data_IF_927860186880
#
_entry.id   IF_927860186880
#
_cell.length_a   1.000
_cell.length_b   1.000
_cell.length_c   1.000
_cell.angle_alpha   90.00
_cell.angle_beta   90.00
_cell.angle_gamma   90.00
#
_symmetry.space_group_name_H-M   'P 1'
#
loop_
_entity.id
_entity.type
_entity.pdbx_description
1 polymer ?
#
# COMPACT_ATOMS: atom_id res chain seq x y z
N UNK A 1 13.13 8.28 -3.57
CA UNK A 1 11.72 7.55 -4.61
C UNK A 1 11.35 8.33 -5.49
N UNK A 2 11.22 7.25 -6.08
CA UNK A 2 11.12 7.88 -7.71
C UNK A 2 10.01 9.26 -7.80
N UNK A 3 8.52 8.90 -7.03
CA UNK A 3 7.97 10.06 -7.75
C UNK A 3 8.23 11.74 -6.63
N UNK A 4 9.11 11.88 -6.19
CA UNK A 4 9.74 12.93 -5.87
C UNK A 4 10.37 13.25 -6.93
N UNK A 5 11.18 12.49 -7.65
CA UNK A 5 11.92 13.23 -9.24
C UNK A 5 10.90 13.55 -9.93
N UNK A 6 9.92 12.96 -9.83
CA UNK A 6 8.81 13.21 -11.42
C UNK A 6 7.93 14.26 -10.76
N UNK A 7 7.85 14.28 -9.88
CA UNK A 7 7.18 15.70 -9.18
C UNK A 7 8.31 16.84 -9.89
N UNK A 8 9.58 16.92 -9.61
CA UNK A 8 10.80 17.80 -9.66
C UNK A 8 10.69 18.25 -11.11
N UNK A 9 10.82 16.72 -11.88
CA UNK A 9 10.85 16.99 -13.67
C UNK A 9 9.22 17.81 -13.92
N UNK A 10 8.10 17.30 -13.56
CA UNK A 10 6.44 18.08 -13.99
C UNK A 10 7.10 19.54 -13.50
N UNK A 11 7.79 19.65 -12.41
CA UNK A 11 8.04 20.87 -12.32
C UNK A 11 8.90 22.33 -13.60
N UNK A 12 9.24 21.32 -14.00
CA UNK A 12 10.01 22.32 -15.21
C UNK A 12 9.65 21.86 -16.63
N UNK A 13 8.76 20.67 -16.63
CA UNK A 13 8.69 20.25 -18.10
C UNK A 13 7.38 19.60 -18.50
N UNK A 14 6.17 19.84 -18.45
CA UNK A 14 5.12 19.43 -18.77
C UNK A 14 4.54 18.44 -19.54
N UNK A 15 5.66 17.92 -20.59
CA UNK A 15 5.86 16.29 -20.95
C UNK A 15 5.49 15.50 -19.46
N UNK A 16 6.24 15.75 -18.52
CA UNK A 16 6.40 14.82 -17.10
C UNK A 16 5.01 15.26 -15.90
N UNK A 17 4.61 14.09 -15.40
CA UNK A 17 3.61 14.37 -14.64
C UNK A 17 4.25 13.42 -13.51
N UNK A 18 3.27 13.69 -11.95
CA UNK A 18 4.59 13.32 -10.62
C UNK A 18 4.15 11.85 -10.84
N UNK A 19 3.58 11.00 -11.05
CA UNK A 19 3.58 9.74 -10.74
C UNK A 19 3.73 8.68 -12.30
N UNK A 20 4.54 7.94 -11.63
CA UNK A 20 4.99 6.69 -12.52
C UNK A 20 3.41 5.87 -13.02
N UNK A 21 4.15 4.93 -14.45
CA UNK A 21 3.27 4.21 -14.63
C UNK A 21 3.22 3.01 -13.95
N UNK A 22 4.50 2.59 -13.76
CA UNK A 22 4.78 1.29 -13.09
C UNK A 22 5.74 1.40 -12.05
N UNK A 23 5.71 0.77 -10.97
CA UNK A 23 6.41 0.50 -10.03
C UNK A 23 6.87 -0.86 -10.17
N UNK A 24 8.33 -0.99 -9.90
CA UNK A 24 9.10 -2.42 -9.36
C UNK A 24 10.02 -2.47 -8.35
N UNK A 25 10.04 -3.25 -8.04
CA UNK A 25 11.08 -3.90 -6.99
C UNK A 25 12.31 -4.37 -6.97
N UNK A 26 13.18 -3.41 -7.43
CA UNK A 26 14.06 -4.13 -8.08
C UNK A 26 15.27 -4.26 -6.85
N UNK A 27 15.48 -5.44 -6.63
CA UNK A 27 16.61 -6.75 -5.62
C UNK A 27 16.52 -7.52 -6.24
N UNK A 28 17.79 -8.41 -6.06
CA UNK A 28 17.99 -9.75 -6.57
C UNK A 28 17.97 -10.83 -5.87
N UNK A 29 16.29 -10.97 -5.80
CA UNK A 29 16.21 -12.15 -5.09
C UNK A 29 14.96 -13.04 -6.01
N UNK A 30 14.11 -12.12 -6.72
CA UNK A 30 13.76 -12.70 -8.46
C UNK A 30 13.98 -13.69 -8.96
N UNK A 31 13.23 -14.52 -9.42
CA UNK A 31 13.56 -15.54 -10.55
C UNK A 31 12.96 -15.27 -12.04
N UNK A 32 11.92 -14.33 -11.59
CA UNK A 32 10.45 -14.13 -12.81
C UNK A 32 11.63 -12.95 -13.61
N UNK A 33 11.45 -12.09 -13.18
CA UNK A 33 12.17 -10.98 -14.06
C UNK A 33 13.34 -9.97 -13.18
N UNK A 34 14.12 -11.09 -12.27
CA UNK A 34 15.13 -10.67 -11.25
C UNK A 34 15.57 -9.21 -11.09
N UNK A 35 14.66 -8.23 -11.07
CA UNK A 35 14.69 -6.93 -10.76
C UNK A 35 15.53 -6.10 -11.52
N UNK A 36 16.37 -6.59 -12.68
CA UNK A 36 16.96 -5.97 -13.62
C UNK A 36 17.02 -5.93 -14.66
N UNK A 37 16.86 -4.32 -15.66
CA UNK A 37 16.62 -4.06 -16.93
C UNK A 37 17.89 -3.55 -17.83
N UNK A 38 17.51 -4.02 -19.38
CA UNK A 38 18.89 -3.85 -19.95
C UNK A 38 17.74 -2.74 -20.46
N UNK A 39 18.43 -1.43 -21.09
CA UNK A 39 18.03 -0.25 -21.85
C UNK A 39 18.71 -0.13 -23.11
N UNK A 40 18.38 -0.45 -24.26
CA UNK A 40 18.82 0.22 -25.62
C UNK A 40 18.08 0.71 -26.32
N UNK A 41 18.77 1.59 -27.30
CA UNK A 41 18.62 2.68 -28.31
C UNK A 41 19.01 2.14 -29.19
N UNK A 42 17.73 1.51 -29.79
CA UNK A 42 17.93 0.97 -31.39
C UNK A 42 17.39 1.82 -32.66
N UNK A 43 18.25 2.15 -33.58
CA UNK A 43 17.76 2.70 -34.54
C UNK A 43 16.69 2.32 -35.56
N UNK A 44 15.42 2.58 -35.53
CA UNK A 44 14.33 2.65 -36.63
C UNK A 44 14.88 2.66 -38.12
N UNK A 45 14.36 1.90 -38.81
CA UNK A 45 14.34 1.71 -40.54
C UNK A 45 13.58 3.30 -40.48
N UNK A 46 13.09 4.17 -40.58
CA UNK A 46 12.77 5.79 -40.68
C UNK A 46 14.25 6.66 -40.75
N UNK A 47 15.23 6.25 -39.61
CA UNK A 47 16.51 6.70 -39.20
C UNK A 47 15.92 7.13 -37.76
N UNK A 48 15.23 7.08 -37.38
CA UNK A 48 14.58 7.68 -35.52
C UNK A 48 15.32 6.65 -34.92
N UNK A 49 14.86 6.63 -33.42
CA UNK A 49 15.53 5.81 -32.70
C UNK A 49 14.47 5.31 -31.72
N UNK A 50 14.27 4.24 -31.55
CA UNK A 50 13.73 3.47 -29.88
C UNK A 50 14.19 2.62 -28.85
N UNK A 51 13.58 3.28 -27.66
CA UNK A 51 13.79 2.82 -26.27
C UNK A 51 13.05 1.26 -25.79
N UNK A 52 13.78 0.22 -26.46
CA UNK A 52 14.22 -1.18 -26.03
C UNK A 52 13.91 -1.63 -24.64
N UNK A 53 13.25 -1.69 -23.75
CA UNK A 53 13.53 -2.70 -22.70
C UNK A 53 13.36 -4.09 -22.31
N UNK A 54 14.53 -4.90 -22.03
CA UNK A 54 14.14 -6.08 -21.79
C UNK A 54 14.70 -6.20 -20.24
N UNK A 55 14.07 -7.03 -19.28
CA UNK A 55 14.27 -8.15 -18.13
C UNK A 55 16.20 -8.70 -18.69
N UNK A 56 16.19 -9.41 -17.16
CA UNK A 56 17.34 -10.07 -17.09
C UNK A 56 17.42 -11.08 -17.97
N UNK A 57 16.31 -11.55 -18.40
CA UNK A 57 15.86 -12.70 -19.13
C UNK A 57 16.36 -12.48 -20.66
N UNK A 58 15.97 -11.26 -20.97
CA UNK A 58 15.66 -11.04 -22.53
C UNK A 58 14.40 -10.63 -22.99
N UNK A 59 13.62 -10.84 -22.26
CA UNK A 59 11.99 -10.96 -22.49
C UNK A 59 11.70 -9.13 -22.41
N UNK A 60 11.41 -8.83 -23.58
CA UNK A 60 10.84 -7.53 -23.76
C UNK A 60 9.52 -7.43 -22.83
N UNK A 61 9.78 -5.74 -22.34
CA UNK A 61 9.21 -5.10 -20.93
C UNK A 61 8.48 -4.29 -22.17
N UNK A 62 7.02 -3.76 -21.86
CA UNK A 62 6.15 -3.12 -22.49
C UNK A 62 6.65 -1.39 -21.60
N UNK A 63 6.94 -0.62 -22.95
CA UNK A 63 7.13 0.57 -22.25
C UNK A 63 6.46 1.85 -22.90
N UNK A 64 5.25 1.14 -23.44
CA UNK A 64 4.22 1.91 -24.13
C UNK A 64 3.20 1.71 -23.53
N UNK A 65 2.73 2.11 -21.67
CA UNK A 65 1.22 1.72 -21.22
C UNK A 65 0.39 2.50 -22.00
N UNK A 66 -0.87 2.08 -21.86
CA UNK A 66 -2.46 2.20 -22.71
C UNK A 66 -3.10 3.35 -22.60
N UNK A 67 -3.15 4.24 -23.19
CA UNK A 67 -4.27 5.28 -23.26
C UNK A 67 -3.76 6.86 -23.62
N UNK A 68 -4.70 7.62 -23.44
CA UNK A 68 -4.39 8.96 -23.47
C UNK A 68 -3.64 9.54 -22.24
N UNK A 69 -2.67 10.18 -22.38
CA UNK A 69 -2.04 11.27 -21.24
C UNK A 69 -1.83 12.45 -21.86
N UNK A 70 -2.63 13.27 -22.91
CA UNK A 70 -2.73 14.60 -23.71
C UNK A 70 -3.79 15.06 -22.67
N UNK A 71 -3.39 16.19 -21.61
CA UNK A 71 -4.84 16.91 -21.55
C UNK A 71 -5.27 17.83 -22.10
N UNK A 72 -6.82 17.92 -22.34
CA UNK A 72 -7.34 18.61 -22.94
C UNK A 72 -7.63 19.77 -21.79
N UNK A 73 -8.43 20.66 -22.87
CA UNK A 73 -9.02 21.63 -21.62
C UNK A 73 -10.68 21.32 -20.77
N UNK A 74 -11.00 21.49 -20.10
CA UNK A 74 -12.60 20.70 -19.26
C UNK A 74 -13.21 21.49 -19.81
N UNK A 75 -14.31 20.65 -20.21
CA UNK A 75 -15.55 20.96 -20.46
C UNK A 75 -16.40 21.71 -19.61
N UNK A 76 -17.81 21.86 -20.34
CA UNK A 76 -18.31 23.63 -19.42
C UNK A 76 -18.77 22.67 -18.39
N UNK A 77 -19.54 21.89 -18.30
CA UNK A 77 -19.90 21.08 -17.12
C UNK A 77 -19.57 19.53 -17.29
N UNK A 78 -19.54 18.80 -15.85
CA UNK A 78 -19.19 17.41 -15.83
C UNK A 78 -20.34 16.41 -16.29
N UNK A 79 -20.06 15.38 -17.11
CA UNK A 79 -21.18 14.74 -17.12
C UNK A 79 -22.14 14.02 -15.95
N UNK A 80 -21.44 14.32 -15.08
CA UNK A 80 -22.03 13.25 -13.82
C UNK A 80 -22.57 14.50 -12.65
N UNK A 81 -24.42 13.46 -12.42
CA UNK A 81 -24.71 14.24 -10.93
C UNK A 81 -24.04 13.39 -9.86
N UNK A 82 -23.03 14.27 -9.55
CA UNK A 82 -22.75 13.75 -7.94
C UNK A 82 -23.83 13.93 -6.94
N UNK A 83 -23.97 12.41 -6.07
CA UNK A 83 -24.64 12.22 -5.21
C UNK A 83 -23.88 12.85 -3.84
N UNK A 84 -24.71 13.67 -2.82
CA UNK A 84 -24.48 13.67 -1.60
C UNK A 84 -23.68 12.48 -0.73
N UNK A 85 -23.90 11.01 -0.98
CA UNK A 85 -23.28 10.22 -0.35
C UNK A 85 -21.84 10.00 -1.73
N UNK A 86 -20.63 10.04 -0.81
CA UNK A 86 -19.39 9.79 -1.13
C UNK A 86 -19.45 8.29 -2.15
N UNK A 87 -19.76 7.18 -1.62
CA UNK A 87 -19.59 6.17 -2.26
C UNK A 87 -20.57 5.81 -4.05
N UNK A 88 -21.79 6.04 -3.53
CA UNK A 88 -23.09 6.93 -4.68
C UNK A 88 -21.91 7.58 -5.55
N UNK A 89 -21.63 8.37 -5.53
CA UNK A 89 -20.49 9.11 -5.82
C UNK A 89 -19.29 8.47 -6.92
N UNK A 90 -18.89 7.83 -6.20
CA UNK A 90 -17.66 6.98 -6.56
C UNK A 90 -18.25 6.20 -7.72
N UNK A 91 -19.21 5.54 -7.15
CA UNK A 91 -20.13 4.02 -8.39
C UNK A 91 -20.10 4.78 -9.56
N UNK A 92 -21.11 5.95 -9.65
CA UNK A 92 -21.68 7.20 -10.57
C UNK A 92 -20.37 7.14 -11.46
N UNK A 93 -19.44 7.97 -11.11
CA UNK A 93 -17.95 8.12 -11.57
C UNK A 93 -17.44 6.88 -12.37
N UNK A 94 -17.36 5.68 -11.61
CA UNK A 94 -16.10 4.43 -12.35
C UNK A 94 -17.21 3.69 -13.44
N UNK A 95 -18.53 3.92 -13.19
CA UNK A 95 -19.71 3.44 -14.01
C UNK A 95 -19.23 4.47 -15.65
N UNK A 96 -19.07 5.45 -15.47
CA UNK A 96 -18.81 6.74 -16.62
C UNK A 96 -17.75 6.77 -17.17
N UNK A 97 -16.58 6.77 -16.22
CA UNK A 97 -15.33 7.07 -16.69
C UNK A 97 -14.59 5.98 -18.05
N UNK A 98 -15.08 4.91 -18.13
CA UNK A 98 -14.49 4.49 -19.72
C UNK A 98 -15.05 4.67 -20.83
N UNK A 99 -16.20 5.62 -20.62
CA UNK A 99 -17.37 6.07 -21.37
C UNK A 99 -17.22 7.96 -22.12
N UNK A 100 -16.00 8.69 -21.55
CA UNK A 100 -15.43 9.69 -21.68
C UNK A 100 -14.12 10.28 -21.94
N UNK A 101 -14.02 11.27 -22.62
CA UNK A 101 -12.92 11.62 -22.87
C UNK A 101 -12.02 12.80 -21.17
N UNK A 102 -10.81 13.17 -21.90
CA UNK A 102 -10.30 13.95 -20.85
C UNK A 102 -10.74 15.36 -20.25
N UNK A 103 -11.36 15.80 -21.13
CA UNK A 103 -12.17 17.70 -20.87
C UNK A 103 -13.35 16.75 -19.96
N UNK A 104 -14.05 15.83 -20.22
CA UNK A 104 -15.26 15.69 -19.47
C UNK A 104 -14.48 15.02 -17.60
N UNK A 105 -13.43 14.23 -17.58
CA UNK A 105 -12.98 13.79 -16.58
C UNK A 105 -12.24 15.47 -15.83
N UNK A 106 -11.68 16.08 -15.94
CA UNK A 106 -11.32 16.90 -15.60
C UNK A 106 -12.27 18.12 -15.18
N UNK A 107 -13.92 18.28 -15.96
CA UNK A 107 -14.90 19.14 -15.52
C UNK A 107 -15.27 18.29 -14.10
N UNK A 108 -15.38 17.02 -14.49
CA UNK A 108 -16.08 16.45 -13.08
C UNK A 108 -14.96 16.37 -11.72
N UNK A 109 -13.57 16.50 -11.77
CA UNK A 109 -12.37 17.13 -10.78
C UNK A 109 -12.86 18.45 -10.64
N UNK A 110 -13.00 19.56 -11.23
CA UNK A 110 -13.70 20.95 -11.01
C UNK A 110 -15.11 20.94 -10.62
N UNK A 111 -16.11 20.08 -10.90
CA UNK A 111 -17.33 19.92 -10.00
C UNK A 111 -16.97 19.10 -8.76
N UNK A 112 -16.21 18.42 -8.56
CA UNK A 112 -15.98 18.14 -7.44
C UNK A 112 -15.14 19.17 -6.09
N UNK A 113 -14.30 19.78 -6.62
CA UNK A 113 -13.68 20.97 -6.29
C UNK A 113 -14.73 22.33 -5.79
N UNK A 114 -15.72 21.97 -6.72
CA UNK A 114 -16.92 23.95 -6.06
C UNK A 114 -17.88 22.81 -4.73
N UNK A 115 -18.11 21.49 -5.32
CA UNK A 115 -19.38 21.20 -4.76
C UNK A 115 -18.01 21.02 -3.08
N UNK A 116 -17.06 20.82 -2.59
CA UNK A 116 -16.25 20.98 -1.32
C UNK A 116 -16.92 21.94 -1.23
N UNK A 117 -17.09 23.41 -1.19
CA UNK A 117 -17.35 24.29 -0.90
C UNK A 117 -19.15 24.62 0.12
N UNK A 118 -19.90 23.65 -0.56
CA UNK A 118 -21.10 23.11 -0.36
C UNK A 118 -21.49 21.78 0.11
N UNK A 119 -21.15 21.00 -0.35
CA UNK A 119 -21.27 19.69 0.59
C UNK A 119 -19.96 19.59 1.55
N UNK A 120 -18.89 20.42 1.58
CA UNK A 120 -17.98 19.89 2.85
C UNK A 120 -16.92 19.78 2.43
N UNK A 121 -15.81 19.63 3.19
CA UNK A 121 -14.37 19.07 2.44
C UNK A 121 -14.30 17.32 2.80
N UNK A 122 -14.73 16.55 4.06
CA UNK A 122 -15.11 15.72 4.32
C UNK A 122 -15.74 14.72 3.11
N UNK A 123 -17.10 15.32 2.76
CA UNK A 123 -17.24 14.82 1.25
C UNK A 123 -16.14 14.28 0.56
N UNK A 124 -15.92 15.42 0.06
CA UNK A 124 -14.72 15.57 -1.39
C UNK A 124 -13.48 14.75 -0.96
N UNK A 125 -12.82 14.87 0.63
CA UNK A 125 -11.85 13.73 1.11
C UNK A 125 -12.12 12.36 0.68
N UNK A 126 -13.53 12.19 1.15
CA UNK A 126 -13.98 10.50 1.14
C UNK A 126 -14.37 10.26 -0.14
N UNK A 127 -14.63 11.09 -0.84
CA UNK A 127 -14.83 10.84 -3.04
C UNK A 127 -13.35 10.50 -3.58
N UNK A 128 -12.31 11.56 -3.44
CA UNK A 128 -11.24 11.80 -3.75
C UNK A 128 -10.09 10.92 -3.48
N UNK A 129 -10.19 10.13 -2.07
CA UNK A 129 -9.20 9.10 -1.63
C UNK A 129 -10.19 7.87 -1.89
N UNK A 130 -10.99 7.50 -2.42
CA UNK A 130 -12.00 6.20 -2.67
C UNK A 130 -11.41 6.39 -4.52
N UNK A 131 -11.52 7.20 -5.12
CA UNK A 131 -10.56 7.67 -6.43
C UNK A 131 -9.15 7.31 -6.65
N UNK A 132 -8.67 7.63 -5.81
CA UNK A 132 -7.45 7.50 -5.60
C UNK A 132 -6.85 6.02 -5.05
N UNK A 133 -7.57 5.47 -4.49
CA UNK A 133 -6.82 3.81 -3.63
C UNK A 133 -7.45 3.05 -4.22
N UNK A 134 -8.76 3.19 -5.31
CA UNK A 134 -9.54 1.50 -5.55
C UNK A 134 -9.19 1.43 -7.01
N UNK A 135 -9.12 0.19 -7.44
CA UNK A 135 -8.65 -0.06 -8.98
C UNK A 135 -9.70 -0.26 -9.84
N UNK A 136 -9.95 0.30 -10.62
CA UNK A 136 -11.29 0.25 -11.64
C UNK A 136 -10.64 1.02 -12.98
N UNK A 137 -11.72 0.66 -14.13
CA UNK A 137 -11.49 1.41 -15.43
C UNK A 137 -11.65 2.41 -15.73
N UNK A 138 -10.12 3.16 -16.28
CA UNK A 138 -10.36 4.48 -16.58
C UNK A 138 -10.50 4.73 -17.83
N UNK A 139 -10.92 3.44 -18.88
CA UNK A 139 -11.08 3.66 -20.00
C UNK A 139 -9.78 4.04 -21.04
N UNK A 140 -10.04 5.12 -21.68
CA UNK A 140 -9.27 5.76 -22.48
C UNK A 140 -7.73 6.55 -22.20
N UNK A 141 -7.96 6.81 -20.77
CA UNK A 141 -7.04 7.59 -19.92
C UNK A 141 -5.74 7.08 -19.49
N UNK A 142 -5.36 7.76 -19.74
CA UNK A 142 -4.05 6.96 -18.99
C UNK A 142 -3.86 7.46 -17.61
N UNK A 143 -4.45 6.05 -16.80
CA UNK A 143 -3.72 5.87 -14.96
C UNK A 143 -3.47 6.51 -14.58
N UNK A 144 -2.48 6.31 -14.59
CA UNK A 144 -1.07 7.32 -13.75
C UNK A 144 -1.34 8.89 -13.77
N UNK A 145 -1.79 9.52 -14.94
CA UNK A 145 -2.01 10.99 -14.86
C UNK A 145 -3.58 10.96 -14.68
N UNK A 146 -4.40 10.10 -14.42
CA UNK A 146 -5.67 10.39 -13.96
C UNK A 146 -5.85 10.52 -12.16
N UNK A 147 -4.62 9.84 -11.47
CA UNK A 147 -4.26 9.58 -10.57
C UNK A 147 -3.60 10.68 -9.90
N UNK A 148 -2.94 11.36 -10.89
CA UNK A 148 -1.90 12.79 -10.84
C UNK A 148 -2.74 13.63 -10.26
N UNK A 149 -4.27 13.59 -11.37
CA UNK A 149 -4.89 15.17 -11.24
C UNK A 149 -5.53 14.80 -9.82
N UNK A 150 -6.38 13.78 -9.78
CA UNK A 150 -7.10 13.04 -8.50
C UNK A 150 -6.21 13.52 -7.25
N UNK A 151 -4.94 13.33 -7.01
CA UNK A 151 -4.09 14.04 -5.91
C UNK A 151 -3.94 15.34 -5.77
N UNK A 152 -3.74 15.77 -7.11
CA UNK A 152 -3.48 17.27 -7.38
C UNK A 152 -5.09 17.85 -6.47
N UNK A 153 -6.23 17.56 -6.98
CA UNK A 153 -7.45 18.10 -6.62
C UNK A 153 -7.79 17.82 -4.86
N UNK A 154 -7.35 17.21 -4.83
CA UNK A 154 -7.24 16.80 -3.44
C UNK A 154 -6.55 17.02 -1.93
N UNK A 155 -5.33 17.09 -2.28
CA UNK A 155 -4.45 17.82 -1.84
C UNK A 155 -4.53 19.96 -1.97
N UNK A 156 -5.02 19.93 -3.10
CA UNK A 156 -5.98 21.73 -3.41
C UNK A 156 -7.09 21.89 -2.10
N UNK A 157 -7.75 21.13 -2.04
CA UNK A 157 -8.86 20.86 -1.57
C UNK A 157 -8.88 21.04 0.21
N UNK A 158 -7.43 19.97 0.40
CA UNK A 158 -7.42 20.19 1.81
C UNK A 158 -6.29 21.04 2.35
N UNK A 159 -5.70 21.64 1.38
CA UNK A 159 -4.41 22.58 1.69
C UNK A 159 -5.51 23.69 2.20
N UNK A 160 -6.85 24.08 1.46
CA UNK A 160 -7.10 25.55 1.39
C UNK A 160 -7.73 25.70 3.23
N UNK A 161 -7.50 24.45 4.00
CA UNK A 161 -7.86 25.17 5.36
C UNK A 161 -6.77 25.94 5.93
N UNK A 162 -5.50 25.77 5.63
CA UNK A 162 -4.76 26.49 5.98
C UNK A 162 -5.05 28.21 6.14
N UNK A 163 -6.22 28.71 5.11
CA UNK A 163 -6.32 30.40 4.99
C UNK A 163 -7.68 29.66 5.67
N UNK A 164 -8.34 28.80 5.40
CA UNK A 164 -9.99 28.69 5.62
C UNK A 164 -10.50 27.43 6.90
N UNK A 165 -9.66 27.37 7.56
CA UNK A 165 -9.84 25.96 8.67
C UNK A 165 -12.09 25.93 8.89
N UNK A 166 -12.05 24.99 8.65
CA UNK A 166 -13.94 23.90 9.00
C UNK A 166 -13.63 23.04 10.42
N UNK A 167 -14.39 22.28 10.73
CA UNK A 167 -15.25 21.42 12.35
C UNK A 167 -14.40 20.36 11.32
N UNK A 168 -13.78 19.92 9.93
CA UNK A 168 -13.35 18.52 9.75
C UNK A 168 -11.92 18.69 9.52
N UNK A 169 -11.19 19.87 9.04
CA UNK A 169 -10.10 20.05 8.76
C UNK A 169 -9.59 21.53 9.56
N UNK A 170 -8.00 21.47 9.73
CA UNK A 170 -7.14 22.56 9.84
C UNK A 170 -5.83 22.77 9.41
N UNK A 171 -4.91 23.01 9.20
CA UNK A 171 -3.79 23.22 8.61
C UNK A 171 -2.74 23.96 9.59
N UNK A 172 -1.33 23.41 9.76
CA UNK A 172 -0.42 24.47 9.71
C UNK A 172 0.06 25.31 9.06
N UNK A 173 -0.07 26.87 9.79
CA UNK A 173 0.59 28.03 8.88
C UNK A 173 1.77 28.37 8.37
N UNK A 174 2.80 27.87 9.34
CA UNK A 174 4.13 27.44 9.31
C UNK A 174 4.65 26.51 9.70
N UNK A 175 6.30 26.07 10.02
CA UNK A 175 6.79 25.52 10.46
C UNK A 175 6.27 25.76 11.89
N UNK A 176 6.29 24.78 13.03
CA UNK A 176 6.38 24.97 14.43
C UNK A 176 4.69 25.54 14.85
N UNK A 177 4.14 25.83 13.69
CA UNK A 177 2.63 26.30 14.09
C UNK A 177 1.81 25.55 14.73
N UNK A 178 1.18 25.23 15.93
CA UNK A 178 0.31 24.43 16.84
C UNK A 178 -1.04 25.48 16.85
N UNK A 179 -2.21 24.83 15.62
CA UNK A 179 -3.04 24.91 16.09
C UNK A 179 -3.99 24.38 17.20
N UNK A 180 -4.67 24.71 18.29
CA UNK A 180 -5.59 23.59 18.78
C UNK A 180 -6.54 23.35 18.08
N UNK A 181 -6.90 21.54 18.48
CA UNK A 181 -7.94 21.04 17.96
C UNK A 181 -9.51 21.58 18.03
N UNK A 182 -10.78 22.05 17.41
CA UNK A 182 -11.34 22.07 17.74
C UNK A 182 -12.55 21.18 18.23
N UNK A 183 -12.06 20.05 17.72
CA UNK A 183 -13.15 18.75 18.36
C UNK A 183 -11.93 17.57 18.48
N UNK A 184 -12.12 15.97 18.74
CA UNK A 184 -11.69 15.59 18.68
C UNK A 184 -11.55 14.70 17.28
N UNK A 185 -12.41 14.79 16.13
CA UNK A 185 -12.46 14.52 14.65
C UNK A 185 -11.59 15.28 13.84
N UNK A 186 -11.40 16.48 14.55
CA UNK A 186 -10.85 17.61 13.39
C UNK A 186 -9.57 17.16 12.62
N UNK A 187 -9.40 16.73 11.81
CA UNK A 187 -7.87 16.99 10.96
C UNK A 187 -7.14 17.72 10.84
N UNK A 188 -5.60 18.15 11.34
CA UNK A 188 -4.74 18.75 10.95
C UNK A 188 -3.64 18.02 9.47
N UNK A 189 -4.11 19.12 8.62
CA UNK A 189 -3.31 18.52 7.18
C UNK A 189 -1.94 19.63 7.60
N UNK A 190 -0.78 18.55 7.52
CA UNK A 190 0.66 19.03 7.41
C UNK A 190 1.25 18.72 6.13
N UNK A 191 1.65 19.66 5.76
CA UNK A 191 2.83 20.04 4.66
C UNK A 191 4.12 19.47 4.94
N UNK A 192 4.62 18.60 4.22
CA UNK A 192 5.86 17.95 4.76
C UNK A 192 6.71 18.70 3.90
N UNK A 193 7.33 19.88 2.93
CA UNK A 193 7.77 20.19 1.88
C UNK A 193 8.82 21.03 3.11
N UNK A 194 8.49 22.08 3.87
CA UNK A 194 9.00 22.72 4.69
C UNK A 194 10.12 22.02 5.92
N UNK A 195 10.12 20.92 5.96
CA UNK A 195 10.61 19.96 7.17
C UNK A 195 11.61 19.39 6.35
N UNK A 196 12.78 18.86 7.01
CA UNK A 196 13.82 18.23 6.31
C UNK A 196 13.01 16.24 6.61
N UNK A 197 13.76 15.30 5.64
CA UNK A 197 13.46 14.35 5.16
C UNK A 197 13.78 13.45 6.80
N UNK A 198 14.70 14.32 7.78
CA UNK A 198 14.96 13.35 9.00
C UNK A 198 15.90 14.43 10.01
N UNK A 199 16.21 14.46 10.79
CA UNK A 199 17.29 14.97 11.65
C UNK A 199 15.96 15.94 12.77
N UNK A 200 16.52 16.62 13.90
CA UNK A 200 15.77 17.26 14.79
C UNK A 200 14.88 18.29 13.92
N UNK A 201 14.74 18.91 13.50
CA UNK A 201 13.73 19.35 12.80
C UNK A 201 12.74 19.01 11.80
N UNK A 202 12.87 17.44 11.84
CA UNK A 202 12.36 16.94 11.20
C UNK A 202 10.70 16.96 11.26
N UNK A 203 9.69 16.44 9.88
CA UNK A 203 8.41 16.08 9.91
C UNK A 203 8.19 15.37 11.44
N UNK A 204 8.60 14.07 11.14
CA UNK A 204 7.89 13.17 12.41
C UNK A 204 8.28 13.63 13.74
N UNK A 205 9.08 14.67 13.83
CA UNK A 205 8.96 15.25 15.35
C UNK A 205 8.36 16.50 15.49
N UNK A 206 7.70 17.28 14.29
CA UNK A 206 6.58 17.99 14.05
C UNK A 206 5.28 17.45 14.53
N UNK A 207 5.16 15.99 13.78
CA UNK A 207 3.84 15.60 13.81
C UNK A 207 3.85 14.93 15.82
N UNK A 208 4.82 14.57 16.25
CA UNK A 208 4.87 14.26 17.64
C UNK A 208 4.26 15.58 18.68
N UNK A 209 5.05 16.83 17.79
CA UNK A 209 4.42 18.15 19.10
C UNK A 209 3.07 18.44 18.99
N UNK A 210 2.61 18.44 17.61
CA UNK A 210 0.89 18.35 17.34
C UNK A 210 -0.11 17.14 17.99
N UNK A 211 0.78 16.44 18.01
CA UNK A 211 -0.04 14.65 19.09
C UNK A 211 0.12 15.70 20.97
N UNK A 212 1.47 15.77 21.20
CA UNK A 212 1.34 16.17 22.39
C UNK A 212 0.10 17.70 22.68
N UNK A 213 0.10 18.76 21.48
CA UNK A 213 -0.64 19.97 22.04
C UNK A 213 -1.95 19.34 21.71
N UNK A 214 -2.48 17.83 21.34
CA UNK A 214 -3.86 17.19 21.27
C UNK A 214 -4.66 16.66 20.18
N UNK A 215 -3.66 16.94 19.02
CA UNK A 215 -4.12 16.58 17.51
C UNK A 215 -4.17 14.68 18.00
N UNK A 216 -5.20 14.04 16.98
CA UNK A 216 -5.08 12.63 17.06
C UNK A 216 -5.42 12.47 15.24
N UNK A 217 -5.80 12.96 14.70
CA UNK A 217 -6.49 13.31 13.42
C UNK A 217 -5.19 13.56 12.54
N UNK A 218 -4.24 12.93 11.74
CA UNK A 218 -3.19 13.76 10.87
C UNK A 218 -3.79 13.28 9.60
N UNK A 219 -3.43 14.36 8.40
CA UNK A 219 -3.03 14.25 7.38
C UNK A 219 -2.02 14.96 6.69
N UNK A 220 -1.06 13.84 5.80
CA UNK A 220 0.23 14.32 5.43
C UNK A 220 0.37 14.55 3.88
N UNK A 221 1.17 15.78 3.12
CA UNK A 221 0.82 15.73 2.20
C UNK A 221 2.37 16.21 1.89
N UNK A 222 2.65 16.23 0.70
CA UNK A 222 3.50 16.24 -0.46
C UNK A 222 5.23 15.85 0.15
N UNK A 223 5.36 14.40 0.52
CA UNK A 223 6.27 14.03 1.19
C UNK A 223 7.17 13.64 -0.27
N UNK A 224 8.81 14.09 0.42
CA UNK A 224 9.66 13.91 -0.57
C UNK A 224 10.89 13.48 -0.01
N UNK A 225 10.39 12.11 0.40
CA UNK A 225 11.12 11.02 0.85
C UNK A 225 11.40 11.38 2.62
N UNK A 226 10.22 11.96 3.24
CA UNK A 226 10.56 11.92 4.74
C UNK A 226 10.15 10.70 5.32
N UNK A 227 10.93 10.79 6.28
CA UNK A 227 11.39 9.27 6.81
C UNK A 227 10.84 9.21 8.62
N UNK A 228 10.13 8.08 9.05
CA UNK A 228 9.50 8.03 10.48
C UNK A 228 8.48 8.90 10.80
N UNK A 229 7.84 8.73 9.89
CA UNK A 229 6.24 9.53 9.82
C UNK A 229 5.54 8.42 10.85
N UNK A 230 4.66 8.86 11.51
CA UNK A 230 4.11 8.13 12.58
C UNK A 230 5.28 7.47 13.93
N UNK A 231 5.93 7.93 13.76
CA UNK A 231 7.15 7.40 14.91
C UNK A 231 7.01 7.83 16.39
N UNK A 232 7.42 7.71 17.66
CA UNK A 232 7.71 8.61 18.87
C UNK A 232 6.13 8.75 19.05
N UNK A 233 4.81 8.17 18.58
CA UNK A 233 3.48 9.16 19.32
C UNK A 233 3.71 7.99 21.00
N UNK A 234 4.55 7.04 21.17
CA UNK A 234 4.97 6.80 22.44
C UNK A 234 3.44 5.80 22.69
N UNK A 235 3.34 5.21 24.03
CA UNK A 235 2.75 4.20 23.70
C UNK A 235 1.10 4.39 24.12
N UNK A 236 0.35 3.69 23.61
CA UNK A 236 -1.43 3.51 23.88
C UNK A 236 -1.58 4.87 23.03
N UNK A 237 -1.10 4.49 21.73
CA UNK A 237 -1.56 5.45 20.99
C UNK A 237 -2.67 5.32 19.77
N UNK A 238 -3.49 4.43 20.39
CA UNK A 238 -4.86 3.78 19.53
C UNK A 238 -5.70 4.71 19.38
N UNK A 239 -5.84 5.81 19.64
CA UNK A 239 -7.18 6.84 19.24
C UNK A 239 -6.72 7.90 17.94
N UNK A 240 -4.57 7.85 17.37
CA UNK A 240 -4.63 8.43 16.83
C UNK A 240 -4.59 7.95 15.44
N UNK A 241 -4.94 8.46 13.98
CA UNK A 241 -5.25 8.14 12.91
C UNK A 241 -4.46 8.91 11.85
N UNK A 242 -3.73 8.49 10.95
CA UNK A 242 -2.36 9.36 10.69
C UNK A 242 -2.84 8.77 8.41
N UNK A 243 -3.39 9.52 7.92
CA UNK A 243 -3.51 9.21 6.54
C UNK A 243 -1.82 10.10 5.75
N UNK A 244 -1.22 9.58 5.08
CA UNK A 244 -0.43 9.97 4.29
C UNK A 244 -0.54 9.96 2.60
N UNK A 245 -0.66 11.13 2.36
CA UNK A 245 -1.07 11.23 0.25
C UNK A 245 0.28 11.39 -0.04
N UNK A 246 1.10 10.37 -1.42
CA UNK A 246 1.82 10.09 -2.00
C UNK A 246 2.69 9.51 -1.08
N UNK A 247 3.73 8.86 -2.02
CA UNK A 247 4.67 7.81 -1.66
C UNK A 247 5.81 8.44 -0.25
N UNK A 248 6.39 7.62 0.33
CA UNK A 248 7.31 8.21 1.53
C UNK A 248 8.66 7.47 1.93
N UNK A 249 9.31 7.88 2.58
CA UNK A 249 10.38 7.17 2.74
C UNK A 249 10.46 6.22 3.96
N UNK A 250 11.41 5.44 4.21
CA UNK A 250 11.60 4.39 5.23
C UNK A 250 11.04 4.82 6.71
N UNK A 251 10.55 3.81 7.25
CA UNK A 251 10.45 3.65 8.36
C UNK A 251 8.59 4.17 8.51
N UNK A 252 7.95 4.45 8.52
CA UNK A 252 6.71 4.83 8.18
C UNK A 252 5.59 4.05 9.27
N UNK A 253 5.46 4.45 10.48
CA UNK A 253 4.63 3.55 11.45
C UNK A 253 5.26 3.09 12.43
N UNK A 254 6.92 2.94 12.39
CA UNK A 254 7.62 2.17 12.77
C UNK A 254 7.85 2.24 14.57
N UNK A 255 7.21 1.34 15.27
CA UNK A 255 7.41 1.63 16.62
C UNK A 255 5.78 2.00 16.85
N UNK A 256 4.93 1.67 16.17
CA UNK A 256 3.40 1.89 16.51
C UNK A 256 3.06 0.97 17.20
N UNK A 257 1.86 1.46 18.31
CA UNK A 257 1.06 0.85 19.65
C UNK A 257 0.30 1.17 19.58
N UNK A 258 -0.56 1.28 18.45
CA UNK A 258 -2.25 0.81 18.73
C UNK A 258 -2.63 2.01 17.25
N UNK A 259 -2.22 2.72 16.94
CA UNK A 259 -2.77 3.57 16.00
C UNK A 259 -3.13 2.92 14.62
N UNK A 260 -4.02 3.69 13.64
CA UNK A 260 -4.43 3.77 12.24
C UNK A 260 -3.57 4.26 11.33
N UNK A 261 -2.72 3.48 10.76
CA UNK A 261 -1.67 4.40 9.67
C UNK A 261 -2.61 4.04 8.24
N UNK A 262 -2.80 4.88 7.30
CA UNK A 262 -3.23 4.66 5.79
C UNK A 262 -2.23 5.64 4.91
N UNK A 263 -1.46 4.66 3.98
CA UNK A 263 -0.97 5.05 3.11
C UNK A 263 -1.09 5.16 1.81
N UNK A 264 -1.80 6.55 1.00
CA UNK A 264 -2.40 6.26 -0.14
C UNK A 264 -0.98 6.47 -1.26
N UNK A 265 -0.32 5.35 -1.09
CA UNK A 265 0.95 5.32 -2.14
C UNK A 265 2.05 4.08 -2.05
N UNK A 266 3.22 4.39 -2.70
CA UNK A 266 3.89 3.83 -2.11
C UNK A 266 4.72 4.14 -1.26
N UNK A 267 5.34 2.79 -0.50
CA UNK A 267 6.47 3.16 1.18
C UNK A 267 7.64 2.43 0.42
N UNK A 268 8.42 2.78 1.12
CA UNK A 268 10.26 2.30 0.98
C UNK A 268 9.92 1.20 2.31
N UNK A 269 11.37 1.37 2.61
CA UNK A 269 12.12 -0.13 3.83
C UNK A 269 11.49 0.42 5.15
N UNK A 270 11.38 -0.72 5.54
CA UNK A 270 11.21 -0.76 7.31
C UNK A 270 9.89 -0.07 7.80
N UNK A 271 8.98 -0.34 7.11
CA UNK A 271 7.37 0.04 7.23
C UNK A 271 7.02 -0.58 7.91
N UNK A 272 6.26 -0.48 9.10
CA UNK A 272 5.99 -1.42 10.77
C UNK A 272 6.90 -1.66 11.27
N UNK A 273 8.23 -1.48 10.84
CA UNK A 273 9.33 -1.99 11.65
C UNK A 273 8.33 -1.84 13.61
N UNK A 274 8.71 -3.16 14.11
CA UNK A 274 8.34 -3.47 16.02
C UNK A 274 7.04 -2.50 15.87
N UNK A 275 5.98 -3.42 15.20
CA UNK A 275 4.70 -2.72 15.17
C UNK A 275 4.07 -3.49 16.28
N UNK A 276 3.74 -3.25 17.31
CA UNK A 276 3.06 -3.98 18.88
C UNK A 276 1.63 -3.55 18.50
N UNK A 277 0.94 -3.36 17.71
CA UNK A 277 -0.48 -2.81 17.79
C UNK A 277 -1.05 -1.86 16.91
N UNK A 278 -2.43 -1.96 16.60
CA UNK A 278 -2.63 -0.99 15.95
C UNK A 278 -3.02 -1.43 14.33
N UNK A 279 -3.17 -0.40 12.81
CA UNK A 279 -3.59 -1.12 12.30
C UNK A 279 -3.10 -0.02 10.94
N UNK A 280 -2.02 -0.99 10.25
CA UNK A 280 -0.96 -0.24 8.82
C UNK A 280 -2.17 -0.48 7.18
N UNK A 281 -2.16 0.13 6.87
CA UNK A 281 -2.70 0.09 5.69
C UNK A 281 -1.91 0.96 3.95
N UNK A 282 -1.51 0.33 3.52
CA UNK A 282 -0.66 0.50 2.25
C UNK A 282 -1.65 0.38 1.05
N UNK A 283 -1.74 1.18 0.46
CA UNK A 283 -2.22 1.18 -1.08
C UNK A 283 -1.51 1.36 -2.21
N UNK A 284 -0.51 0.70 -2.22
CA UNK A 284 0.47 0.49 -3.02
C UNK A 284 1.42 -0.58 -2.62
N UNK A 285 2.68 -0.35 -2.96
CA UNK A 285 3.52 -1.25 -2.67
C UNK A 285 4.46 -0.72 -1.26
N UNK A 286 5.11 -1.95 -1.07
CA UNK A 286 6.20 -1.60 0.02
C UNK A 286 7.41 -1.91 -0.45
N UNK A 287 8.40 -1.50 0.40
CA UNK A 287 10.12 -1.93 0.79
C UNK A 287 10.32 -3.11 1.53
N UNK A 288 11.80 -2.69 1.38
CA UNK A 288 12.34 -4.27 2.25
C UNK A 288 12.22 -4.42 3.26
N UNK A 289 12.15 -5.52 4.41
CA UNK A 289 11.86 -5.56 5.78
C UNK A 289 10.45 -4.79 6.26
N UNK A 290 9.11 -4.97 5.25
CA UNK A 290 8.01 -4.44 5.39
C UNK A 290 7.85 -5.41 7.53
N UNK A 291 6.93 -5.08 8.32
CA UNK A 291 6.91 -5.36 9.32
C UNK A 291 7.89 -5.87 10.51
N UNK A 292 9.36 -5.36 10.43
CA UNK A 292 10.58 -6.19 11.04
C UNK A 292 10.52 -6.40 12.39
N UNK A 293 10.64 -7.45 13.13
CA UNK A 293 10.20 -7.51 14.41
C UNK A 293 8.99 -7.14 15.05
N UNK A 294 8.00 -7.20 13.94
CA UNK A 294 6.39 -6.86 14.50
C UNK A 294 6.37 -7.81 15.56
N UNK A 295 5.19 -7.18 16.46
CA UNK A 295 4.39 -8.43 18.20
C UNK A 295 3.07 -8.09 17.77
N UNK A 296 2.18 -7.69 17.01
CA UNK A 296 1.11 -7.62 17.14
C UNK A 296 0.42 -6.73 15.96
N UNK A 297 -0.79 -6.53 16.10
CA UNK A 297 -1.71 -5.93 15.40
C UNK A 297 -1.69 -6.03 13.79
N UNK A 298 -2.94 -5.35 12.68
CA UNK A 298 -3.06 -5.81 11.45
C UNK A 298 -2.45 -4.84 10.54
N UNK A 299 -2.00 -5.61 9.25
CA UNK A 299 -0.95 -5.03 8.06
C UNK A 299 -1.27 -5.39 7.17
N UNK A 300 -1.79 -4.48 6.28
CA UNK A 300 -2.26 -4.68 4.47
C UNK A 300 -1.52 -3.86 3.74
N UNK A 301 -1.17 -4.08 2.85
CA UNK A 301 -0.89 -4.04 1.31
C UNK A 301 -1.27 -4.50 0.34
N UNK A 302 -1.90 -3.33 -0.44
CA UNK A 302 -2.49 -3.61 -1.75
C UNK A 302 -1.86 -4.53 -2.94
N UNK A 303 -0.39 -3.32 -2.86
CA UNK A 303 0.42 -4.31 -4.24
C UNK A 303 1.34 -5.47 -3.50
N UNK A 304 2.63 -5.23 -3.92
CA UNK A 304 3.62 -6.12 -3.69
C UNK A 304 4.97 -5.51 -2.01
N UNK A 305 5.09 -6.52 -1.73
CA UNK A 305 6.42 -6.53 -0.38
C UNK A 305 7.76 -6.88 -1.35
N UNK A 306 8.56 -5.94 -1.27
CA UNK A 306 9.63 -6.62 -1.10
C UNK A 306 10.58 -7.69 -0.69
N UNK A 307 11.71 -7.58 -0.29
CA UNK A 307 12.53 -8.78 0.04
C UNK A 307 12.36 -8.88 1.65
N UNK A 308 12.20 -10.16 2.51
CA UNK A 308 12.26 -9.86 4.11
C UNK A 308 11.35 -9.28 4.51
N UNK A 309 9.75 -9.65 4.63
CA UNK A 309 8.47 -8.93 5.13
C UNK A 309 8.63 -9.84 6.54
N UNK A 310 7.76 -9.25 7.10
CA UNK A 310 7.83 -9.74 8.34
C UNK A 310 8.86 -10.47 9.15
N UNK A 311 10.19 -10.11 8.91
CA UNK A 311 11.35 -11.12 9.66
C UNK A 311 11.82 -10.78 10.92
N UNK A 312 12.06 -11.89 12.04
CA UNK A 312 12.23 -11.63 13.70
C UNK A 312 10.82 -11.04 14.09
N UNK A 313 9.78 -11.03 12.96
CA UNK A 313 8.44 -10.74 14.06
C UNK A 313 8.25 -12.12 14.91
N UNK A 314 7.31 -11.64 16.03
CA UNK A 314 7.02 -12.79 17.15
C UNK A 314 5.85 -12.05 17.64
N UNK A 315 5.08 -13.07 18.46
CA UNK A 315 3.59 -12.66 19.00
C UNK A 315 2.52 -12.85 18.25
N UNK A 316 1.52 -11.67 17.81
CA UNK A 316 0.49 -12.34 17.19
C UNK A 316 0.21 -11.28 15.99
N UNK A 317 1.39 -10.44 15.40
CA UNK A 317 0.87 -9.63 14.08
C UNK A 317 0.46 -10.90 12.83
N UNK A 318 -0.13 -9.78 12.29
CA UNK A 318 -1.22 -10.33 11.08
C UNK A 318 -1.26 -9.39 9.93
N UNK A 319 -0.87 -10.24 8.60
CA UNK A 319 -0.30 -9.59 7.26
C UNK A 319 -0.59 -9.88 6.52
N UNK A 320 -1.76 -9.33 5.33
CA UNK A 320 -2.48 -9.41 3.93
C UNK A 320 -1.83 -8.76 2.75
N UNK A 321 -1.25 -9.78 1.98
CA UNK A 321 0.09 -9.27 1.01
C UNK A 321 -1.11 -9.44 -0.71
N UNK A 322 -1.79 -8.67 -0.93
CA UNK A 322 -2.97 -8.88 -1.97
C UNK A 322 -1.73 -9.16 -3.24
N UNK A 323 -1.24 -8.43 -3.50
CA UNK A 323 0.15 -8.77 -4.66
C UNK A 323 0.60 -9.69 -4.44
N UNK A 324 2.32 -10.05 -4.23
CA UNK A 324 3.42 -10.88 -4.02
C UNK A 324 4.76 -9.94 -3.06
N UNK A 325 5.60 -11.23 -2.81
CA UNK A 325 6.84 -11.01 -1.93
C UNK A 325 7.88 -11.21 -2.78
N UNK A 326 9.11 -11.02 -2.78
CA UNK A 326 10.14 -11.45 -2.95
C UNK A 326 11.28 -12.14 -1.72
N UNK A 327 12.07 -13.14 -2.10
CA UNK A 327 12.83 -13.52 -0.95
C UNK A 327 12.88 -13.35 0.19
N UNK A 328 12.98 -14.59 1.04
CA UNK A 328 12.78 -14.10 2.99
C UNK A 328 11.65 -13.68 3.46
N UNK A 329 10.00 -14.16 3.01
CA UNK A 329 9.26 -14.22 3.62
C UNK A 329 9.26 -14.59 4.86
N UNK A 330 9.17 -14.16 6.10
CA UNK A 330 8.95 -14.38 7.55
C UNK A 330 10.30 -15.34 7.47
N UNK A 331 11.10 -14.92 7.21
CA UNK A 331 12.67 -15.27 8.11
C UNK A 331 12.54 -14.98 9.92
N UNK A 332 13.06 -15.76 10.30
CA UNK A 332 12.94 -15.68 11.83
C UNK A 332 11.38 -15.31 12.22
N UNK A 333 10.39 -16.08 12.31
CA UNK A 333 9.54 -15.81 12.03
C UNK A 333 9.13 -16.50 13.47
N UNK A 334 8.44 -16.29 14.93
CA UNK A 334 8.06 -16.50 16.03
C UNK A 334 6.95 -16.15 16.33
N UNK A 335 6.01 -16.36 15.37
CA UNK A 335 4.88 -15.60 15.89
C UNK A 335 4.14 -16.52 16.70
N UNK A 336 4.66 -17.83 17.26
CA UNK A 336 3.02 -19.13 17.88
C UNK A 336 2.28 -19.60 17.15
N UNK A 337 1.45 -20.31 17.46
CA UNK A 337 0.49 -20.68 16.50
C UNK A 337 -0.85 -20.07 16.63
N UNK A 338 -1.11 -19.84 14.85
CA UNK A 338 -2.22 -18.86 14.51
C UNK A 338 -3.74 -19.07 15.46
N UNK A 339 -3.86 -20.78 15.76
CA UNK A 339 -4.55 -21.06 16.08
C UNK A 339 -5.19 -20.66 17.55
N UNK A 340 -3.72 -20.20 18.17
CA UNK A 340 -3.80 -20.10 19.38
C UNK A 340 -3.46 -18.18 20.07
N UNK A 341 -3.81 -17.11 19.05
CA UNK A 341 -3.90 -16.27 19.30
C UNK A 341 -2.08 -16.08 18.08
N UNK A 342 -1.74 -16.74 17.62
CA UNK A 342 -0.54 -16.37 17.25
C UNK A 342 -0.24 -15.49 15.72
N UNK A 343 0.55 -15.11 15.28
CA UNK A 343 0.41 -14.51 14.09
C UNK A 343 0.72 -15.13 12.75
N UNK A 344 0.51 -15.05 12.14
CA UNK A 344 0.40 -15.31 10.36
C UNK A 344 0.62 -14.13 9.63
N UNK A 345 0.87 -15.06 7.74
CA UNK A 345 0.79 -13.92 6.80
C UNK A 345 0.15 -14.63 5.62
N UNK A 346 -0.84 -13.89 5.24
CA UNK A 346 -1.43 -14.51 3.46
C UNK A 346 -1.20 -13.46 2.56
N UNK A 347 -1.01 -14.39 1.78
CA UNK A 347 -0.29 -13.92 0.01
C UNK A 347 -1.40 -14.34 -0.83
N UNK A 348 -2.18 -13.21 -1.20
CA UNK A 348 -2.91 -13.91 -2.48
C UNK A 348 -2.74 -13.83 -3.79
N UNK A 349 -0.95 -13.31 -4.15
CA UNK A 349 -0.80 -13.46 -5.50
C UNK A 349 -1.36 -12.74 -6.71
N UNK A 350 -1.99 -12.27 -6.50
CA UNK A 350 -2.87 -11.10 -7.85
C UNK A 350 -1.84 -10.30 -8.46
N UNK A 351 -2.67 -9.49 -9.59
CA UNK A 351 -1.95 -8.33 -10.11
C UNK A 351 -3.58 -7.62 -10.74
N UNK A 352 -3.38 -6.47 -11.12
CA UNK A 352 -4.69 -5.53 -11.73
C UNK A 352 -4.10 -5.38 -13.16
N UNK A 353 -5.64 -5.74 -13.91
CA UNK A 353 -5.10 -5.56 -15.49
C UNK A 353 -5.10 -4.41 -15.73
N UNK A 354 -5.36 -3.90 -16.95
CA UNK A 354 -5.65 -2.14 -17.31
C UNK A 354 -6.59 -1.92 -17.21
N UNK A 355 -7.99 -2.96 -16.40
CA UNK A 355 -9.38 -2.15 -16.57
C UNK A 355 -9.48 -2.32 -15.04
N UNK A 356 -8.39 -2.49 -14.25
CA UNK A 356 -8.53 -2.51 -12.22
C UNK A 356 -9.22 -3.63 -12.08
N UNK A 357 -9.39 -4.84 -13.11
CA UNK A 357 -9.95 -5.95 -12.65
C UNK A 357 -8.79 -7.19 -12.32
N UNK A 358 -8.97 -8.10 -10.97
CA UNK A 358 -8.28 -8.58 -10.69
C UNK A 358 -7.79 -9.77 -11.53
N UNK A 359 -6.31 -10.37 -11.53
CA UNK A 359 -5.88 -11.09 -12.84
C UNK A 359 -4.77 -12.42 -11.70
N UNK A 360 -4.84 -13.70 -11.56
CA UNK A 360 -3.76 -14.23 -10.59
C UNK A 360 -2.74 -14.05 -11.54
N UNK A 361 -1.16 -14.00 -10.54
CA UNK A 361 -0.20 -14.28 -10.74
C UNK A 361 0.49 -15.63 -11.34
N UNK A 362 0.82 -15.92 -12.67
CA UNK A 362 1.43 -17.38 -12.90
C UNK A 362 2.50 -18.01 -11.70
N UNK A 363 2.66 -16.95 -10.85
CA UNK A 363 3.48 -18.00 -9.73
C UNK A 363 3.26 -16.94 -8.68
N UNK A 364 2.36 -17.49 -7.55
CA UNK A 364 1.75 -16.32 -6.57
C UNK A 364 2.45 -15.48 -5.81
N UNK A 365 3.99 -16.57 -5.54
CA UNK A 365 5.07 -16.26 -4.94
C UNK A 365 6.40 -16.44 -5.44
N UNK A 366 6.80 -15.40 -5.95
CA UNK A 366 8.06 -15.37 -7.38
C UNK A 366 9.90 -15.85 -5.94
N UNK A 367 9.63 -15.65 -5.24
CA UNK A 367 10.99 -15.95 -4.05
C UNK A 367 10.89 -17.20 -3.73
N UNK A 368 11.81 -17.08 -2.82
CA UNK A 368 12.66 -18.21 -1.57
C UNK A 368 13.42 -18.11 -0.69
N UNK A 369 13.32 -19.50 -0.16
CA UNK A 369 13.58 -19.13 1.48
C UNK A 369 12.35 -18.50 2.09
N UNK A 370 11.29 -19.54 2.13
CA UNK A 370 10.54 -19.30 3.04
C UNK A 370 10.33 -19.59 4.21
N UNK A 371 10.15 -18.58 5.04
CA UNK A 371 10.51 -19.98 7.04
C UNK A 371 11.51 -19.97 7.47
N UNK A 372 12.90 -19.76 6.57
CA UNK A 372 14.40 -19.35 7.09
C UNK A 372 14.23 -19.10 8.36
N UNK A 373 14.60 -20.42 9.30
CA UNK A 373 15.50 -19.75 10.84
C UNK A 373 13.79 -19.86 11.27
N UNK A 374 12.46 -19.68 10.74
CA UNK A 374 11.38 -19.69 11.62
C UNK A 374 11.15 -21.01 12.63
N UNK A 375 10.18 -20.62 14.02
CA UNK A 375 9.82 -21.40 15.08
C UNK A 375 8.63 -21.52 15.23
N UNK A 376 7.71 -20.42 14.70
CA UNK A 376 6.02 -19.98 14.91
C UNK A 376 5.41 -19.59 13.49
N UNK A 377 4.31 -19.54 13.74
CA UNK A 377 3.28 -18.63 12.76
C UNK A 377 2.77 -19.44 11.45
N UNK A 378 2.28 -18.75 10.55
CA UNK A 378 1.61 -19.64 9.68
C UNK A 378 1.80 -19.26 8.05
N UNK A 379 1.76 -19.50 6.83
CA UNK A 379 1.59 -18.66 6.06
C UNK A 379 0.61 -19.05 5.32
N UNK A 380 -0.55 -18.39 4.68
CA UNK A 380 -1.57 -18.68 4.11
C UNK A 380 -1.35 -18.60 2.32
N UNK A 381 -1.01 -19.21 1.63
CA UNK A 381 -1.16 -18.60 -0.11
C UNK A 381 -1.85 -19.25 -0.89
N UNK A 382 -2.35 -18.34 -1.36
CA UNK A 382 -3.50 -18.67 -2.93
C UNK A 382 -2.84 -19.18 -3.76
N UNK A 383 -2.78 -20.76 -3.71
CA UNK A 383 -1.93 -21.34 -4.75
C UNK A 383 -3.24 -22.37 -4.78
N UNK A 384 -3.93 -22.36 -5.97
CA UNK A 384 -5.14 -23.42 -6.47
C UNK A 384 -4.25 -24.45 -7.18
N UNK A 385 -3.43 -23.86 -8.10
CA UNK A 385 -2.66 -24.92 -8.74
C UNK A 385 -1.89 -25.55 -8.42
N UNK A 386 -1.23 -25.13 -7.17
CA UNK A 386 0.01 -25.96 -6.29
C UNK A 386 1.15 -25.55 -6.81
N UNK A 387 1.22 -24.71 -7.63
CA UNK A 387 2.50 -23.68 -8.36
C UNK A 387 3.76 -24.05 -7.20
N UNK A 388 3.18 -23.53 -6.55
CA UNK A 388 4.74 -23.73 -4.87
C UNK A 388 5.07 -25.08 -4.66
N UNK A 389 6.42 -24.91 -4.73
CA UNK A 389 6.87 -25.92 -4.46
C UNK A 389 8.08 -26.64 -3.43
N UNK A 390 8.40 -27.61 -2.85
CA UNK A 390 9.11 -27.47 -1.48
C UNK A 390 10.03 -26.53 -1.61
N UNK A 391 10.91 -26.31 -3.02
CA UNK A 391 12.38 -26.23 -3.14
C UNK A 391 12.28 -23.94 -2.96
N UNK A 392 11.05 -23.27 -2.48
CA UNK A 392 10.76 -21.84 -1.90
C UNK A 392 11.31 -22.51 -0.57
N UNK A 393 10.87 -23.65 0.24
CA UNK A 393 10.79 -23.58 1.51
C UNK A 393 12.14 -23.28 1.66
N UNK A 394 12.55 -23.29 3.41
CA UNK A 394 13.55 -23.36 4.05
C UNK A 394 13.37 -23.40 5.48
N UNK A 395 12.84 -24.50 5.55
CA UNK A 395 12.25 -24.73 7.19
C UNK A 395 11.36 -24.69 7.43
N UNK A 396 10.51 -24.42 5.93
CA UNK A 396 8.79 -24.72 6.12
C UNK A 396 8.48 -26.10 5.17
N UNK A 397 6.94 -26.08 5.87
CA UNK A 397 6.48 -27.13 4.99
C UNK A 397 4.97 -27.22 4.94
N UNK A 398 4.65 -27.69 3.88
CA UNK A 398 2.79 -27.95 3.40
C UNK A 398 1.90 -28.43 4.61
N UNK A 399 1.47 -28.03 5.43
CA UNK A 399 0.25 -29.07 5.69
C UNK A 399 -1.28 -28.62 4.91
N UNK A 400 -1.94 -29.56 5.24
CA UNK A 400 -3.50 -29.02 5.27
C UNK A 400 -4.02 -28.10 5.95
N UNK A 401 -4.65 -27.45 5.22
CA UNK A 401 -5.52 -26.44 5.49
C UNK A 401 -6.85 -26.85 6.34
N UNK A 402 -7.14 -26.22 7.40
CA UNK A 402 -8.49 -27.07 8.53
C UNK A 402 -9.67 -25.73 8.29
N UNK A 403 -10.71 -26.09 8.91
CA UNK A 403 -11.95 -25.18 8.72
C UNK A 403 -11.11 -24.07 10.02
N UNK A 404 -10.59 -24.37 11.02
CA UNK A 404 -9.87 -23.74 12.27
C UNK A 404 -9.29 -22.62 11.62
N UNK A 405 -8.60 -22.65 10.53
CA UNK A 405 -7.77 -22.05 9.87
C UNK A 405 -8.18 -20.77 9.14
N UNK A 406 -9.61 -21.16 8.53
CA UNK A 406 -10.22 -20.31 7.53
C UNK A 406 -10.81 -19.39 8.50
N UNK A 407 -11.32 -19.79 10.46
CA UNK A 407 -11.97 -19.26 10.94
C UNK A 407 -10.72 -17.98 11.37
N UNK A 408 -9.82 -17.90 11.69
CA UNK A 408 -8.70 -16.85 11.60
C UNK A 408 -8.15 -16.17 10.18
N UNK A 409 -8.08 -16.87 9.33
CA UNK A 409 -8.10 -15.67 8.15
C UNK A 409 -9.17 -15.23 7.29
N UNK A 410 -10.33 -15.31 7.09
CA UNK A 410 -11.58 -15.33 6.91
C UNK A 410 -11.95 -13.43 7.42
N UNK A 411 -11.89 -13.44 8.53
CA UNK A 411 -12.56 -11.30 9.23
C UNK A 411 -10.92 -10.71 8.83
N UNK A 412 -9.47 -11.55 8.54
CA UNK A 412 -8.59 -10.39 7.86
C UNK A 412 -8.97 -10.36 6.05
N UNK A 413 -9.52 -11.26 5.30
CA UNK A 413 -10.08 -10.85 4.56
C UNK A 413 -11.04 -9.90 3.92
N UNK A 414 -12.23 -10.14 5.00
CA UNK A 414 -13.10 -9.41 4.72
C UNK A 414 -12.84 -7.82 5.06
N UNK A 415 -11.85 -7.22 6.48
CA UNK A 415 -11.17 -6.16 6.25
C UNK A 415 -10.54 -5.94 5.12
N UNK A 416 -9.56 -6.91 4.42
CA UNK A 416 -8.99 -6.52 3.38
C UNK A 416 -10.12 -5.91 2.08
N UNK A 417 -11.29 -6.81 1.89
CA UNK A 417 -12.22 -6.40 1.23
C UNK A 417 -13.19 -4.95 1.09
N UNK A 418 -12.81 -4.51 2.37
CA UNK A 418 -13.52 -3.13 3.00
C UNK A 418 -12.24 -2.26 2.60
N UNK A 419 -11.07 -2.55 2.79
CA UNK A 419 -10.20 -1.47 2.46
C UNK A 419 -9.81 -1.55 0.78
N UNK A 420 -9.95 -2.60 0.39
CA UNK A 420 -9.37 -2.32 -1.16
C UNK A 420 -10.33 -2.96 -2.54
N UNK A 421 -11.11 -3.27 -1.88
CA UNK A 421 -12.58 -3.65 -2.91
C UNK A 421 -12.35 -4.95 -3.58
N UNK A 422 -11.32 -5.72 -2.88
CA UNK A 422 -11.21 -7.15 -2.90
C UNK A 422 -12.11 -8.05 -2.74
N UNK A 423 -13.23 -8.55 -3.27
CA UNK A 423 -14.21 -9.41 -2.38
C UNK A 423 -13.45 -10.55 -2.30
N UNK A 424 -14.10 -11.11 -0.99
CA UNK A 424 -13.86 -13.00 -0.81
C UNK A 424 -14.32 -13.59 -1.38
N UNK A 425 -15.49 -13.22 -2.75
CA UNK A 425 -15.73 -13.92 -3.70
C UNK A 425 -14.68 -13.96 -4.85
N UNK A 426 -13.85 -13.05 -5.11
CA UNK A 426 -12.99 -12.96 -6.31
C UNK A 426 -11.91 -13.51 -5.64
N UNK A 427 -11.67 -13.68 -4.40
CA UNK A 427 -10.63 -14.56 -4.06
C UNK A 427 -10.37 -15.90 -4.61
N UNK A 428 -11.41 -16.92 -3.76
CA UNK A 428 -12.02 -17.39 -4.17
C UNK A 428 -12.61 -18.29 -4.98
N UNK A 429 -12.89 -17.17 -6.27
CA UNK A 429 -13.02 -17.81 -7.71
C UNK A 429 -11.47 -18.43 -8.08
N UNK A 430 -11.78 -19.34 -8.66
CA UNK A 430 -10.85 -19.92 -9.62
C UNK A 430 -11.39 -20.60 -10.50
N UNK A 431 -10.78 -20.46 -11.94
CA UNK A 431 -11.21 -20.72 -13.13
C UNK A 431 -12.45 -20.55 -13.46
N UNK A 432 -13.43 -19.77 -12.74
CA UNK A 432 -14.51 -19.44 -13.06
C UNK A 432 -15.23 -20.20 -12.44
N UNK A 433 -15.12 -20.94 -11.36
CA UNK A 433 -15.90 -21.39 -10.04
C UNK A 433 -15.66 -20.47 -8.65
N UNK A 434 -16.54 -20.51 -8.22
CA UNK A 434 -16.02 -20.21 -6.41
C UNK A 434 -15.94 -21.41 -5.80
N UNK A 435 -14.50 -21.80 -5.14
CA UNK A 435 -14.17 -22.96 -4.51
C UNK A 435 -13.85 -22.79 -3.26
N UNK A 436 -13.92 -23.59 -2.42
CA UNK A 436 -14.12 -23.97 -0.99
C UNK A 436 -12.49 -23.33 -0.61
N UNK A 437 -12.42 -22.65 0.21
CA UNK A 437 -11.29 -21.79 1.16
C UNK A 437 -9.77 -22.53 0.98
N UNK A 438 -10.02 -23.87 1.44
CA UNK A 438 -8.53 -25.25 0.94
C UNK A 438 -8.95 -25.75 0.88
N UNK A 439 -8.91 -25.49 -0.53
CA UNK A 439 -8.76 -26.05 -1.83
C UNK A 439 -8.30 -24.82 -2.91
N UNK A 440 -8.02 -23.68 -2.69
CA UNK A 440 -7.68 -22.16 -2.76
C UNK A 440 -6.34 -21.65 -1.99
N UNK A 441 -6.53 -21.79 -0.64
CA UNK A 441 -5.18 -21.46 0.03
C UNK A 441 -4.62 -23.04 0.53
N UNK A 442 -3.19 -22.84 0.15
CA UNK A 442 -2.26 -24.04 0.67
C UNK A 442 -1.57 -23.50 2.33
N UNK A 443 -1.42 -23.92 3.02
CA UNK A 443 -1.01 -23.75 4.57
C UNK A 443 0.51 -24.10 4.36
N UNK A 444 1.35 -23.31 5.19
CA UNK A 444 2.80 -23.77 5.43
C UNK A 444 2.89 -23.42 6.60
N UNK A 445 3.81 -23.80 7.11
CA UNK A 445 4.52 -24.23 9.09
C UNK A 445 5.52 -23.98 9.35
N UNK A 446 6.08 -23.96 9.65
CA UNK A 446 7.46 -23.92 10.53
C UNK A 446 7.68 -25.58 10.87
N UNK A 447 8.52 -25.88 10.31
CA UNK A 447 9.23 -27.56 10.55
C UNK A 447 9.71 -27.37 11.94
N UNK A 448 9.14 -28.01 12.97
CA UNK A 448 9.92 -27.88 14.43
C UNK A 448 11.63 -28.53 14.21
N UNK A 449 12.50 -27.47 14.17
CA UNK A 449 13.71 -28.14 14.38
C UNK A 449 14.07 -28.88 15.67
N UNK A 450 14.68 -29.89 14.95
CA UNK A 450 15.32 -30.89 16.64
C UNK A 450 16.76 -29.71 17.00
N UNK A 451 17.00 -28.72 16.25
CA UNK A 451 18.01 -28.28 17.28
C UNK A 451 17.98 -27.17 17.95
N UNK A 452 16.59 -26.55 17.87
CA UNK A 452 15.95 -25.93 19.17
C UNK A 452 15.47 -26.13 20.17
N UNK A 453 15.66 -27.84 20.55
CA UNK A 453 15.31 -28.40 21.59
C UNK A 453 16.36 -28.64 22.05
N UNK A 454 17.84 -28.64 21.51
CA UNK A 454 19.32 -28.65 22.46
C UNK A 454 19.12 -27.37 23.08
N UNK A 455 18.98 -26.13 22.65
CA UNK A 455 19.12 -24.88 23.75
C UNK A 455 17.81 -25.15 24.63
N UNK A 456 16.78 -25.38 24.49
CA UNK A 456 15.41 -25.30 25.64
C UNK A 456 15.70 -26.37 26.48
N UNK A 457 16.46 -27.45 26.14
CA UNK A 457 16.89 -28.39 27.17
C UNK A 457 17.84 -28.17 27.89
N UNK A 458 18.95 -27.28 27.73
CA UNK A 458 20.00 -26.63 28.17
C UNK A 458 19.61 -25.83 29.42
N UNK A 459 18.42 -24.89 28.92
CA UNK A 459 17.65 -23.53 29.94
C UNK A 459 16.81 -24.69 31.21
N UNK A 460 16.37 -25.60 30.67
CA UNK A 460 15.66 -26.58 31.44
C UNK A 460 16.19 -27.78 32.96
N UNK A 461 17.99 -27.59 32.79
CA UNK A 461 18.49 -28.10 33.94
C UNK A 461 19.29 -27.07 34.47
N UNK A 462 18.99 -26.23 35.00
CA UNK A 462 19.83 -24.83 35.98
C UNK A 462 18.71 -24.58 36.74
N UNK A 463 18.28 -25.53 37.52
CA UNK A 463 17.45 -25.39 38.67
C UNK A 463 17.49 -26.27 39.81
#
# INVERSE_FOLDING_TARGET
MIDAVLESLASEDKRFWRRADEYWNARGGSYTDGGAFLFDIVPTEDGGKELVMTNKFGEIVDTHPRGDYLLEGPSDNSPFTLSADPSEAFDAIVEGLPHIQWDDALATLDQISLLSKSKGREWAWQLLTLLLDRRYDTGVLRRSRWLDQIESTLVSIISASKHDPCSEFAAQKAPGHIPEPSSASQRIVVDARPYPPEGRDSLALEMVSLYKAGWTKFVVVNCRGHRFIGNGFGPDSGRVQIDVIGSVGDYLGSGNDGMTIAMHGNAQDQVAQIHKAGELVVHGDVGQCYGYGSKGGNLFVLGNAAGRPMINSVGSPKLVINGTALDYLAESFMAGDPLEGGGFVVINGMEFDDRGEITPLETPYPGGNLFSLASGGAIYVRDPHHRLSDSQLNGGAFVDMLDEDWEVVEPLLQRNEELFGISLQNLLTVDGDISNPSSVYRKIIPVKSKTLHAEAAWVGHAD
#
